data_IF_128160532822
#
_entry.id   IF_128160532822
#
_cell.length_a   1.000
_cell.length_b   1.000
_cell.length_c   1.000
_cell.angle_alpha   90.00
_cell.angle_beta   90.00
_cell.angle_gamma   90.00
#
_symmetry.space_group_name_H-M   'P 1'
#
loop_
_entity.id
_entity.type
_entity.pdbx_description
1 polymer ?
#
# COMPACT_ATOMS: atom_id res chain seq x y z
N UNK A 1 50.98 7.96 13.53
CA UNK A 1 50.03 8.49 12.60
C UNK A 1 49.61 7.19 11.67
N UNK A 2 48.16 7.34 11.84
CA UNK A 2 47.76 6.42 11.19
C UNK A 2 47.37 6.86 9.45
N UNK A 3 48.18 5.68 8.08
CA UNK A 3 48.21 6.11 7.13
C UNK A 3 46.25 6.29 6.89
N UNK A 4 46.58 7.02 5.83
CA UNK A 4 45.28 7.31 4.67
C UNK A 4 44.94 6.22 4.52
N UNK A 5 45.38 5.14 3.82
CA UNK A 5 45.41 3.95 3.23
C UNK A 5 44.72 3.14 4.62
N UNK A 6 44.96 2.91 5.45
CA UNK A 6 44.84 2.28 6.60
C UNK A 6 43.47 2.31 7.69
N UNK A 7 43.11 3.77 6.88
CA UNK A 7 41.96 4.04 7.09
C UNK A 7 40.54 3.72 6.40
N UNK A 8 41.09 4.08 4.87
CA UNK A 8 40.23 3.84 3.79
C UNK A 8 39.50 2.21 4.27
N UNK A 9 41.14 1.83 4.24
CA UNK A 9 40.81 -0.24 4.87
C UNK A 9 39.86 -0.66 5.77
N UNK A 10 40.48 0.44 7.15
CA UNK A 10 39.37 0.75 8.21
C UNK A 10 37.90 0.12 8.07
N UNK A 11 37.94 1.71 7.18
CA UNK A 11 36.45 2.11 6.98
C UNK A 11 35.77 1.14 6.06
N UNK A 12 36.21 0.75 5.08
CA UNK A 12 36.28 -0.38 4.26
C UNK A 12 35.77 -1.85 5.17
N UNK A 13 36.74 -2.10 6.15
CA UNK A 13 36.59 -3.49 6.66
C UNK A 13 35.05 -3.32 8.05
N UNK A 14 34.69 -1.62 8.64
CA UNK A 14 34.10 -1.76 8.96
C UNK A 14 32.52 -1.42 8.49
N UNK A 15 32.74 -0.60 6.97
CA UNK A 15 31.11 -0.96 6.23
C UNK A 15 31.01 -2.35 5.92
N UNK A 16 31.94 -3.77 5.77
CA UNK A 16 31.80 -5.12 5.92
C UNK A 16 31.39 -5.57 7.01
N UNK A 17 31.96 -5.48 8.12
CA UNK A 17 31.59 -5.03 9.71
C UNK A 17 30.46 -4.28 10.39
N UNK A 18 30.23 -3.35 9.44
CA UNK A 18 28.97 -2.69 10.01
C UNK A 18 27.61 -3.48 10.34
N UNK A 19 26.88 -3.04 11.42
CA UNK A 19 25.72 -3.25 12.17
C UNK A 19 25.10 -3.84 10.81
N UNK A 20 24.78 -5.06 10.53
CA UNK A 20 24.10 -5.69 9.72
C UNK A 20 22.60 -5.17 9.74
N UNK A 21 21.96 -4.32 9.32
CA UNK A 21 20.13 -4.13 9.34
C UNK A 21 19.72 -5.00 9.21
N UNK A 22 19.96 -6.16 9.87
CA UNK A 22 19.23 -7.08 10.00
C UNK A 22 17.57 -6.94 10.11
N UNK A 23 16.83 -7.17 8.87
CA UNK A 23 15.39 -6.95 8.70
C UNK A 23 14.83 -8.08 9.62
N UNK A 24 13.98 -8.00 10.77
CA UNK A 24 13.81 -9.10 11.99
C UNK A 24 13.62 -10.09 10.21
N UNK A 25 13.94 -11.31 10.27
CA UNK A 25 13.47 -12.84 9.39
C UNK A 25 12.22 -13.27 10.59
N UNK A 26 11.34 -12.36 10.65
CA UNK A 26 10.56 -12.94 11.61
C UNK A 26 10.42 -14.40 11.13
N UNK A 27 10.45 -15.41 11.56
CA UNK A 27 11.19 -16.98 11.68
C UNK A 27 9.45 -17.83 10.69
N UNK A 28 9.41 -16.80 9.99
CA UNK A 28 7.71 -17.39 8.62
C UNK A 28 8.67 -16.77 7.36
N UNK A 29 7.99 -17.79 6.34
CA UNK A 29 7.85 -17.37 5.19
C UNK A 29 7.43 -16.47 4.40
N UNK A 30 6.14 -16.40 5.07
CA UNK A 30 4.80 -15.95 4.86
C UNK A 30 5.16 -13.81 4.69
N UNK A 31 4.22 -13.76 4.21
CA UNK A 31 4.83 -12.36 3.68
C UNK A 31 3.18 -11.50 3.77
N UNK A 32 3.25 -9.98 4.19
CA UNK A 32 1.96 -9.53 3.77
C UNK A 32 2.27 -8.30 3.40
N UNK A 33 1.20 -7.43 1.75
CA UNK A 33 1.04 -6.35 1.40
C UNK A 33 0.29 -5.81 1.98
N UNK A 34 -0.34 -4.66 2.33
CA UNK A 34 -1.19 -3.85 2.47
C UNK A 34 -1.53 -3.06 1.91
N UNK A 35 -2.02 -2.49 1.28
CA UNK A 35 -2.71 -1.27 0.19
C UNK A 35 -3.55 -0.55 1.00
N UNK A 36 -3.64 0.63 1.45
CA UNK A 36 -4.33 1.64 1.78
C UNK A 36 -4.79 2.90 0.92
N UNK A 37 -6.43 2.24 0.38
CA UNK A 37 -6.76 3.18 -0.63
C UNK A 37 -7.44 4.52 0.18
N UNK A 38 -6.88 5.52 0.39
CA UNK A 38 -7.28 7.08 0.73
C UNK A 38 -8.24 7.60 0.27
N UNK A 39 -9.83 7.59 0.17
CA UNK A 39 -10.42 8.60 -0.08
C UNK A 39 -11.90 7.90 -0.23
N UNK A 40 -12.06 6.61 0.34
CA UNK A 40 -13.25 5.75 0.72
C UNK A 40 -13.52 5.22 -0.85
N UNK A 41 -12.66 4.75 -1.55
CA UNK A 41 -12.92 3.64 -2.61
C UNK A 41 -14.45 3.14 -2.63
N UNK A 42 -14.77 3.19 -3.84
CA UNK A 42 -16.20 2.94 -4.30
C UNK A 42 -16.61 1.71 -4.72
N UNK A 43 -16.74 0.83 -3.54
CA UNK A 43 -16.81 -0.81 -3.11
C UNK A 43 -18.14 -1.13 -3.96
N UNK A 44 -18.95 -0.96 -4.28
CA UNK A 44 -20.40 -0.97 -5.01
C UNK A 44 -19.81 -0.94 -6.59
N UNK A 45 -19.01 -0.09 -7.11
CA UNK A 45 -18.16 0.14 -8.36
C UNK A 45 -17.37 -1.25 -8.78
N UNK A 46 -16.16 -1.57 -7.47
CA UNK A 46 -15.24 -2.03 -7.53
C UNK A 46 -15.88 -3.93 -7.92
N UNK A 47 -16.67 -4.08 -7.16
CA UNK A 47 -17.41 -5.46 -6.87
C UNK A 47 -18.96 -5.47 -6.84
N UNK A 48 -19.74 -4.79 -8.34
CA UNK A 48 -21.29 -4.12 -8.78
C UNK A 48 -21.81 -5.75 -8.67
N UNK A 49 -22.83 -5.83 -7.53
CA UNK A 49 -24.10 -7.03 -7.02
C UNK A 49 -25.34 -6.47 -8.14
N UNK A 50 -24.64 -7.06 -9.65
CA UNK A 50 -25.43 -6.94 -10.56
C UNK A 50 -26.62 -7.58 -11.11
N UNK A 51 -26.42 -8.66 -9.93
CA UNK A 51 -27.70 -9.98 -9.89
C UNK A 51 -28.99 -9.07 -8.70
N UNK A 52 -28.95 -7.83 -7.40
CA UNK A 52 -29.39 -7.50 -6.96
C UNK A 52 -30.48 -6.67 -8.01
N UNK A 53 -31.94 -6.47 -7.91
CA UNK A 53 -33.11 -6.46 -8.73
C UNK A 53 -33.20 -4.77 -8.69
N UNK A 54 -32.57 -3.91 -7.64
CA UNK A 54 -32.52 -2.54 -7.34
C UNK A 54 -31.44 -2.35 -7.64
N UNK A 55 -30.37 -2.78 -7.94
CA UNK A 55 -28.93 -2.43 -8.32
C UNK A 55 -29.25 -1.11 -9.27
N UNK A 56 -29.41 -1.56 -10.30
CA UNK A 56 -29.48 -0.75 -11.67
C UNK A 56 -30.12 0.51 -11.15
N UNK A 57 -31.21 0.49 -10.88
CA UNK A 57 -32.42 1.13 -10.56
C UNK A 57 -31.54 2.67 -9.53
N UNK A 58 -31.04 1.89 -8.12
CA UNK A 58 -29.98 2.82 -7.59
C UNK A 58 -29.24 3.39 -7.95
N UNK A 59 -28.23 2.77 -8.64
CA UNK A 59 -27.10 3.24 -8.73
C UNK A 59 -27.23 4.22 -10.29
N UNK A 60 -28.05 4.09 -11.07
CA UNK A 60 -28.39 5.02 -12.19
C UNK A 60 -27.43 4.67 -13.26
N UNK A 61 -27.08 6.06 -14.02
CA UNK A 61 -25.45 6.09 -14.44
C UNK A 61 -24.32 5.48 -14.09
N UNK A 62 -24.41 4.85 -13.04
CA UNK A 62 -22.98 4.69 -12.18
C UNK A 62 -23.41 2.99 -12.30
N UNK A 63 -24.15 2.64 -12.30
CA UNK A 63 -24.08 1.09 -13.04
C UNK A 63 -23.38 0.01 -13.48
N UNK A 64 -22.62 -0.79 -12.93
CA UNK A 64 -22.07 -1.92 -13.92
C UNK A 64 -23.06 -2.66 -14.67
N UNK A 65 -22.79 -3.13 -15.81
CA UNK A 65 -23.62 -3.57 -16.65
C UNK A 65 -23.63 -5.76 -16.18
N UNK A 66 -24.53 -6.38 -16.42
CA UNK A 66 -24.08 -7.80 -16.46
C UNK A 66 -23.32 -8.48 -16.86
N UNK A 67 -22.04 -9.34 -16.83
CA UNK A 67 -21.51 -10.15 -17.35
C UNK A 67 -22.15 -10.32 -18.69
N UNK A 68 -21.41 -10.31 -19.76
CA UNK A 68 -21.48 -10.75 -20.91
C UNK A 68 -21.79 -9.49 -22.24
N UNK A 69 -22.28 -8.85 -21.43
CA UNK A 69 -22.56 -7.19 -22.27
C UNK A 69 -21.05 -6.57 -22.01
N UNK A 70 -21.50 -5.62 -23.92
CA UNK A 70 -20.14 -4.25 -23.66
C UNK A 70 -19.95 -3.66 -22.20
N UNK A 71 -18.95 -3.58 -21.96
CA UNK A 71 -18.20 -3.12 -20.67
C UNK A 71 -18.94 -3.75 -19.58
N UNK A 72 -19.71 -4.71 -19.51
CA UNK A 72 -20.15 -5.55 -18.44
C UNK A 72 -18.83 -6.15 -17.68
N UNK A 73 -19.84 -6.52 -15.98
CA UNK A 73 -18.81 -7.37 -15.37
C UNK A 73 -18.09 -8.39 -15.41
N UNK A 74 -16.69 -8.29 -14.99
CA UNK A 74 -16.17 -9.62 -15.32
C UNK A 74 -16.98 -10.44 -13.63
N UNK A 75 -18.29 -11.78 -14.18
CA UNK A 75 -18.50 -12.82 -13.09
C UNK A 75 -17.88 -12.93 -12.21
N UNK A 76 -18.19 -13.16 -11.22
CA UNK A 76 -17.59 -13.68 -9.53
C UNK A 76 -18.78 -14.88 -9.28
N UNK A 77 -20.27 -14.56 -9.24
CA UNK A 77 -21.12 -15.33 -8.62
C UNK A 77 -22.38 -15.13 -9.42
N UNK A 78 -23.53 -15.45 -9.18
CA UNK A 78 -24.85 -15.14 -9.24
C UNK A 78 -25.70 -13.83 -9.42
N UNK A 79 -24.70 -12.89 -8.26
CA UNK A 79 -24.59 -11.91 -7.90
C UNK A 79 -24.20 -10.90 -8.12
N UNK A 80 -22.99 -11.17 -7.59
CA UNK A 80 -21.66 -10.49 -8.17
C UNK A 80 -20.84 -10.41 -9.07
N UNK A 81 -20.05 -9.47 -9.44
CA UNK A 81 -19.39 -9.19 -10.70
C UNK A 81 -18.38 -7.85 -10.66
N UNK A 82 -16.88 -8.48 -10.67
CA UNK A 82 -15.81 -7.27 -10.66
C UNK A 82 -15.91 -6.38 -11.61
N UNK A 83 -15.74 -5.37 -11.57
CA UNK A 83 -15.40 -4.12 -12.60
C UNK A 83 -14.97 -4.41 -13.57
N UNK A 84 -15.36 -4.01 -15.05
CA UNK A 84 -14.60 -4.23 -16.17
C UNK A 84 -13.38 -4.17 -16.43
N UNK A 85 -12.38 -2.99 -15.09
CA UNK A 85 -10.77 -2.59 -15.58
C UNK A 85 -10.38 -3.57 -14.52
N UNK A 86 -10.62 -4.47 -13.98
CA UNK A 86 -10.29 -5.41 -13.26
C UNK A 86 -9.69 -6.88 -14.17
N UNK A 87 -9.04 -6.67 -15.14
CA UNK A 87 -8.70 -8.07 -15.94
C UNK A 87 -7.44 -9.09 -15.40
N UNK A 88 -6.64 -8.60 -14.54
CA UNK A 88 -5.61 -9.67 -14.16
C UNK A 88 -6.45 -10.05 -12.67
N UNK A 89 -6.79 -8.93 -11.71
CA UNK A 89 -7.61 -9.63 -10.57
C UNK A 89 -8.65 -10.60 -11.32
N UNK A 90 -9.76 -9.97 -12.03
CA UNK A 90 -11.04 -11.10 -12.74
C UNK A 90 -10.35 -12.79 -12.75
N UNK A 91 -8.97 -12.76 -13.30
CA UNK A 91 -8.09 -14.15 -13.26
C UNK A 91 -7.96 -14.61 -11.81
N UNK A 92 -7.65 -13.72 -10.66
CA UNK A 92 -7.17 -14.36 -9.77
C UNK A 92 -8.85 -14.95 -9.16
N UNK A 93 -9.54 -14.30 -9.29
CA UNK A 93 -11.05 -14.41 -8.81
C UNK A 93 -11.43 -16.12 -9.58
N UNK A 94 -11.07 -16.05 -10.62
CA UNK A 94 -11.45 -17.58 -11.31
C UNK A 94 -10.58 -18.22 -10.80
N UNK A 95 -9.16 -18.25 -10.53
CA UNK A 95 -7.82 -19.20 -10.09
C UNK A 95 -8.89 -19.60 -9.00
N UNK A 96 -9.43 -18.86 -7.72
CA UNK A 96 -9.59 -19.09 -6.04
C UNK A 96 -8.49 -18.09 -5.31
N UNK A 97 -7.71 -17.55 -5.91
CA UNK A 97 -6.83 -16.30 -5.55
C UNK A 97 -7.11 -15.72 -4.75
N UNK A 98 -8.62 -14.99 -5.01
CA UNK A 98 -8.91 -13.43 -4.71
C UNK A 98 -9.89 -13.75 -3.92
N UNK A 99 -10.62 -12.64 -2.88
CA UNK A 99 -11.81 -12.60 -1.96
C UNK A 99 -12.53 -11.13 -2.04
N UNK A 100 -13.26 -10.98 -2.20
CA UNK A 100 -14.19 -10.11 -1.57
C UNK A 100 -14.97 -10.11 -0.64
N UNK A 101 -14.60 -9.20 0.18
CA UNK A 101 -14.97 -9.13 1.97
C UNK A 101 -16.29 -7.56 1.61
N UNK A 102 -17.44 -8.63 1.25
CA UNK A 102 -18.71 -7.34 1.51
C UNK A 102 -18.97 -7.15 2.89
N UNK A 103 -20.03 -5.88 2.77
CA UNK A 103 -20.39 -4.81 4.38
C UNK A 103 -19.31 -4.87 5.26
N UNK A 104 -18.13 -4.73 5.27
CA UNK A 104 -17.31 -4.08 5.67
C UNK A 104 -17.49 -2.90 6.69
N UNK A 105 -17.37 -2.66 7.43
CA UNK A 105 -17.67 -1.23 8.12
C UNK A 105 -16.55 -1.06 9.27
N UNK A 106 -15.74 -0.10 9.41
CA UNK A 106 -15.39 0.34 10.60
C UNK A 106 -16.50 0.77 11.90
N UNK A 107 -16.79 0.92 13.18
CA UNK A 107 -17.43 1.43 14.16
C UNK A 107 -17.69 3.48 13.87
N UNK A 108 -16.66 3.64 12.97
CA UNK A 108 -16.64 4.95 12.80
C UNK A 108 -17.38 5.27 11.87
N UNK A 109 -18.68 6.13 12.13
CA UNK A 109 -20.11 6.55 11.57
C UNK A 109 -19.82 8.08 10.79
N UNK A 110 -18.76 8.86 11.25
CA UNK A 110 -18.80 10.20 11.02
C UNK A 110 -18.17 10.63 9.50
N UNK A 111 -18.32 11.57 8.42
CA UNK A 111 -18.21 11.33 7.34
C UNK A 111 -16.39 12.22 6.78
N UNK A 112 -15.70 12.19 7.92
CA UNK A 112 -14.24 12.75 8.07
C UNK A 112 -13.56 11.50 7.04
N UNK A 113 -12.79 12.08 6.41
CA UNK A 113 -12.08 11.10 5.60
C UNK A 113 -10.57 10.86 6.84
N UNK A 114 -10.18 11.67 7.19
CA UNK A 114 -9.14 11.99 8.59
C UNK A 114 -9.27 11.04 9.29
N UNK A 115 -10.35 11.17 10.07
CA UNK A 115 -11.15 10.33 11.33
C UNK A 115 -11.30 9.40 11.07
N UNK A 116 -11.70 9.07 10.19
CA UNK A 116 -12.18 7.42 9.05
C UNK A 116 -11.04 6.57 8.97
N UNK A 117 -9.74 7.36 8.35
CA UNK A 117 -8.30 6.67 8.55
C UNK A 117 -7.52 6.42 9.55
N UNK A 118 -7.65 7.55 10.65
CA UNK A 118 -7.00 7.24 11.81
C UNK A 118 -7.91 5.96 12.88
N UNK A 119 -8.99 6.34 12.45
CA UNK A 119 -10.45 4.54 13.22
C UNK A 119 -9.84 3.63 12.47
N UNK A 120 -9.80 3.35 10.82
CA UNK A 120 -9.18 2.04 10.33
C UNK A 120 -8.29 1.37 10.83
N UNK A 121 -6.83 2.72 10.64
CA UNK A 121 -5.35 2.51 11.23
C UNK A 121 -4.94 2.25 12.37
N UNK A 122 -6.19 2.67 13.69
CA UNK A 122 -5.82 2.53 14.89
C UNK A 122 -6.37 0.93 15.41
N UNK A 123 -7.39 1.01 14.36
CA UNK A 123 -8.23 -0.36 14.93
C UNK A 123 -9.35 0.16 16.10
N UNK A 124 -9.58 1.12 16.58
CA UNK A 124 -10.86 1.21 17.72
C UNK A 124 -11.67 1.91 16.89
N UNK A 125 -12.94 2.41 17.72
CA UNK A 125 -13.70 3.23 17.16
C UNK A 125 -13.66 4.09 16.79
N UNK A 126 -12.87 4.70 16.82
CA UNK A 126 -12.58 6.66 16.91
C UNK A 126 -11.34 6.43 16.42
N UNK A 127 -11.24 8.14 15.56
CA UNK A 127 -10.18 8.71 15.20
C UNK A 127 -8.85 8.59 16.36
N UNK A 128 -9.11 9.16 17.76
CA UNK A 128 -8.19 9.23 18.60
C UNK A 128 -8.01 8.13 19.80
N UNK A 129 -8.63 6.72 19.08
CA UNK A 129 -8.54 5.79 20.67
C UNK A 129 -7.55 5.22 20.76
N UNK A 130 -6.64 5.49 19.70
CA UNK A 130 -4.84 4.83 20.14
C UNK A 130 -4.10 5.67 18.91
N UNK A 131 -2.72 6.30 19.40
CA UNK A 131 -1.81 6.60 18.97
C UNK A 131 -1.04 5.55 18.00
N UNK A 132 -1.41 4.76 18.29
CA UNK A 132 -0.69 3.87 17.56
C UNK A 132 -0.87 2.48 16.39
N UNK A 133 -0.65 1.87 15.60
CA UNK A 133 -1.53 1.69 14.35
C UNK A 133 -1.66 -0.18 14.62
N UNK A 134 -2.74 -0.73 14.41
CA UNK A 134 -2.97 -2.09 14.74
C UNK A 134 -2.26 -3.04 14.06
N UNK A 135 -1.53 -2.73 12.82
CA UNK A 135 -0.51 -3.53 12.16
C UNK A 135 0.76 -3.58 13.19
N UNK A 136 1.29 -2.43 13.84
CA UNK A 136 2.52 -2.45 14.34
C UNK A 136 2.30 -3.35 15.55
N UNK A 137 1.24 -3.08 16.95
CA UNK A 137 0.57 -3.97 17.47
C UNK A 137 0.98 -5.69 17.31
N UNK A 138 0.20 -5.81 16.11
CA UNK A 138 -0.20 -7.10 15.64
C UNK A 138 1.75 -7.35 15.44
N UNK A 139 2.71 -6.86 14.96
CA UNK A 139 4.13 -7.16 14.33
C UNK A 139 4.99 -7.66 16.17
N UNK A 140 4.57 -7.08 17.11
CA UNK A 140 5.37 -6.89 18.17
C UNK A 140 5.56 -8.16 18.21
N UNK A 141 4.92 -9.27 18.53
CA UNK A 141 4.74 -10.29 19.20
C UNK A 141 5.71 -11.67 17.89
N UNK A 142 5.50 -11.01 16.34
CA UNK A 142 6.10 -11.98 15.67
C UNK A 142 8.15 -11.47 15.99
N UNK A 143 8.22 -10.92 16.90
CA UNK A 143 9.84 -10.94 17.43
C UNK A 143 10.85 -10.73 16.21
N UNK A 144 11.99 -9.59 16.19
CA UNK A 144 12.67 -9.50 16.16
C UNK A 144 14.09 -9.46 17.56
N UNK A 145 15.01 -9.65 17.37
CA UNK A 145 15.81 -8.92 18.44
C UNK A 145 16.21 -7.12 18.22
N UNK A 146 15.96 -6.73 19.02
CA UNK A 146 15.85 -4.86 19.26
C UNK A 146 16.74 -4.52 17.83
N UNK A 147 16.60 -4.07 17.33
CA UNK A 147 16.96 -3.46 15.75
C UNK A 147 16.69 -4.02 14.55
N UNK A 148 16.05 -5.11 14.24
CA UNK A 148 15.29 -6.28 13.21
C UNK A 148 13.76 -5.21 12.96
N UNK A 149 13.81 -4.93 11.72
CA UNK A 149 12.36 -4.05 10.95
C UNK A 149 11.75 -5.16 10.12
N UNK A 150 10.87 -5.77 10.54
CA UNK A 150 9.89 -6.52 10.15
C UNK A 150 8.88 -6.32 9.03
N UNK A 151 8.81 -4.73 9.69
CA UNK A 151 7.71 -4.25 8.60
C UNK A 151 8.37 -3.01 7.52
N UNK A 152 8.09 -2.55 6.35
CA UNK A 152 8.38 -1.12 5.89
C UNK A 152 6.96 -0.34 4.98
N UNK A 153 7.23 1.40 5.40
CA UNK A 153 6.20 1.75 4.54
C UNK A 153 6.98 2.14 3.65
N UNK A 154 6.08 2.20 2.49
CA UNK A 154 6.92 2.49 1.29
C UNK A 154 5.69 3.82 0.99
N UNK A 155 6.55 5.29 1.06
CA UNK A 155 6.23 6.05 0.69
C UNK A 155 6.59 7.39 1.70
N UNK A 156 6.21 8.67 1.50
CA UNK A 156 7.01 10.09 1.59
C UNK A 156 7.08 9.89 3.46
N UNK A 157 5.84 9.23 3.98
CA UNK A 157 5.50 9.44 5.04
C UNK A 157 4.98 7.90 5.74
N UNK A 158 5.48 7.32 7.14
CA UNK A 158 5.04 5.91 7.89
C UNK A 158 3.97 6.41 8.26
N UNK A 159 2.61 5.66 7.63
CA UNK A 159 0.78 5.73 8.23
C UNK A 159 0.67 5.10 9.27
N UNK A 160 -0.26 5.96 10.27
CA UNK A 160 -0.33 5.58 11.26
C UNK A 160 -0.67 3.72 11.77
N UNK A 161 -1.33 3.12 10.53
CA UNK A 161 -1.24 1.73 10.55
C UNK A 161 0.03 0.99 11.07
N UNK A 162 1.27 1.69 11.04
CA UNK A 162 2.95 1.49 11.45
C UNK A 162 3.19 1.93 12.18
N UNK A 163 2.77 3.20 12.96
CA UNK A 163 3.14 3.93 14.19
C UNK A 163 3.10 3.08 15.34
N UNK A 164 3.96 2.83 15.69
CA UNK A 164 4.02 2.36 17.52
C UNK A 164 5.71 1.87 17.88
N UNK A 165 5.80 1.29 19.16
CA UNK A 165 6.46 0.82 19.89
C UNK A 165 7.50 -0.39 19.02
N UNK A 166 6.66 -0.77 18.05
CA UNK A 166 7.93 -1.20 17.16
C UNK A 166 8.43 -0.92 15.92
N UNK A 167 9.74 -1.23 15.82
CA UNK A 167 10.44 -0.33 14.82
C UNK A 167 10.12 -0.79 13.53
N UNK A 168 9.78 0.29 12.57
CA UNK A 168 9.52 -0.25 10.89
C UNK A 168 10.22 0.64 10.39
N UNK A 169 10.87 -0.05 9.52
CA UNK A 169 11.38 0.68 7.82
C UNK A 169 10.59 1.97 7.40
N UNK A 170 11.37 3.11 6.76
CA UNK A 170 10.51 3.96 5.92
C UNK A 170 11.17 4.22 4.66
N UNK A 171 10.29 3.89 3.18
CA UNK A 171 11.36 4.22 2.46
C UNK A 171 10.68 4.72 1.00
N UNK A 172 10.82 5.91 0.70
CA UNK A 172 10.62 6.72 -0.45
C UNK A 172 11.55 6.65 -1.67
N UNK A 173 11.01 6.88 -2.92
CA UNK A 173 12.23 7.40 -3.97
C UNK A 173 12.51 8.81 -3.58
N UNK A 174 13.68 8.75 -3.69
CA UNK A 174 14.42 10.41 -3.54
C UNK A 174 14.10 10.70 -4.72
N UNK A 175 13.56 12.19 -4.64
CA UNK A 175 13.42 13.30 -5.62
C UNK A 175 14.78 14.17 -5.94
N UNK A 176 15.77 13.76 -4.87
CA UNK A 176 17.09 14.81 -4.82
C UNK A 176 18.17 13.98 -5.80
N UNK A 177 18.96 14.50 -6.55
CA UNK A 177 20.09 14.40 -6.65
C UNK A 177 21.05 13.03 -6.01
N UNK A 178 21.44 12.03 -6.57
CA UNK A 178 22.02 11.10 -5.56
C UNK A 178 23.56 11.50 -4.92
N UNK A 179 23.20 11.65 -3.23
CA UNK A 179 24.44 11.68 -2.75
C UNK A 179 25.24 11.45 -2.82
N UNK A 180 26.47 11.98 -3.27
CA UNK A 180 28.16 11.47 -3.89
C UNK A 180 28.45 10.59 -2.57
N UNK A 181 29.62 9.84 -3.22
CA UNK A 181 30.23 9.34 -1.43
C UNK A 181 31.52 10.12 -0.91
N UNK A 182 31.28 11.52 -1.13
CA UNK A 182 32.12 12.42 -0.77
C UNK A 182 31.12 12.89 0.80
N UNK A 183 30.23 13.15 0.54
CA UNK A 183 28.94 13.49 1.35
C UNK A 183 28.49 12.48 2.06
N UNK A 184 28.40 11.34 1.48
CA UNK A 184 28.21 10.62 2.88
C UNK A 184 29.08 10.08 3.68
N UNK A 185 30.44 10.07 3.33
CA UNK A 185 31.60 10.21 4.26
C UNK A 185 31.45 10.96 4.94
N UNK A 186 30.70 12.00 4.78
CA UNK A 186 30.66 13.72 5.30
C UNK A 186 29.87 13.45 6.57
N UNK A 187 28.73 12.96 5.89
CA UNK A 187 27.47 12.79 6.90
C UNK A 187 27.69 11.57 8.22
N UNK A 188 28.44 10.36 7.73
CA UNK A 188 28.73 9.60 8.91
C UNK A 188 29.64 10.27 9.73
N UNK A 189 31.06 10.88 9.03
CA UNK A 189 31.42 11.47 10.29
C UNK A 189 31.01 12.37 11.51
N UNK A 190 30.20 12.97 11.06
CA UNK A 190 29.16 14.21 11.24
C UNK A 190 28.19 13.31 12.44
N UNK A 191 27.80 12.10 12.07
CA UNK A 191 26.95 11.57 12.87
C UNK A 191 27.56 10.42 13.75
N UNK A 192 28.63 10.57 13.57
CA UNK A 192 29.63 9.27 14.51
C UNK A 192 29.64 9.23 16.23
N UNK A 193 29.42 10.33 16.71
CA UNK A 193 28.91 10.66 17.74
C UNK A 193 27.63 10.71 18.22
N UNK A 194 26.51 10.54 17.45
CA UNK A 194 24.91 10.80 17.79
C UNK A 194 24.28 9.51 16.86
N UNK A 195 24.57 8.29 18.03
CA UNK A 195 23.79 7.09 17.95
C UNK A 195 22.38 7.01 16.86
N UNK A 196 22.15 8.05 17.06
CA UNK A 196 20.26 8.12 16.40
C UNK A 196 20.49 8.60 15.27
N UNK A 197 21.44 9.58 14.75
CA UNK A 197 21.45 9.98 13.75
C UNK A 197 22.25 9.06 12.76
N UNK A 198 23.55 8.62 13.09
CA UNK A 198 24.26 7.43 12.84
C UNK A 198 23.63 6.15 12.28
N UNK A 199 22.66 5.69 13.37
CA UNK A 199 21.66 4.83 13.10
C UNK A 199 20.99 4.70 11.74
N UNK A 200 20.18 6.06 11.75
CA UNK A 200 19.19 6.31 10.58
C UNK A 200 19.98 6.28 9.30
N UNK A 201 20.99 7.08 9.50
CA UNK A 201 21.69 7.59 8.39
C UNK A 201 22.24 6.08 8.17
N UNK A 202 22.65 5.12 8.22
CA UNK A 202 23.27 3.34 8.29
C UNK A 202 21.91 2.88 7.67
N UNK A 203 20.06 2.73 8.25
CA UNK A 203 19.08 2.10 7.88
C UNK A 203 18.84 2.83 6.33
N UNK A 204 19.07 4.35 6.31
CA UNK A 204 18.65 5.23 5.03
C UNK A 204 19.41 4.17 3.91
N UNK A 205 20.87 4.37 4.15
CA UNK A 205 22.05 3.43 3.29
C UNK A 205 21.26 2.28 2.46
N UNK A 206 20.73 1.69 3.86
CA UNK A 206 20.95 -0.05 3.20
C UNK A 206 19.56 -0.27 2.55
N UNK A 207 18.18 0.68 2.57
CA UNK A 207 17.10 0.43 2.03
C UNK A 207 17.49 1.20 1.06
N UNK A 208 18.65 2.38 0.45
CA UNK A 208 19.02 2.56 -1.10
C UNK A 208 19.48 1.56 -1.69
N UNK A 209 20.57 0.67 -0.96
CA UNK A 209 21.44 -0.21 -1.63
C UNK A 209 20.14 -1.31 -2.33
N UNK A 210 19.30 -2.01 -1.63
CA UNK A 210 17.99 -2.40 -1.40
C UNK A 210 17.66 -2.28 -3.09
N UNK A 211 17.26 -0.96 -2.86
CA UNK A 211 16.31 -0.21 -3.86
C UNK A 211 17.60 0.14 -5.15
N UNK A 212 18.70 0.15 -5.09
CA UNK A 212 19.60 -0.30 -6.30
C UNK A 212 19.69 -1.60 -6.84
N UNK A 213 20.31 -2.74 -5.81
CA UNK A 213 20.21 -4.20 -6.11
C UNK A 213 19.64 -4.48 -6.98
N UNK A 214 17.97 -3.73 -6.75
CA UNK A 214 17.00 -4.26 -7.35
C UNK A 214 16.68 -3.35 -9.08
N UNK A 215 17.40 -2.99 -9.33
CA UNK A 215 17.54 -2.03 -10.88
C UNK A 215 17.27 -0.54 -10.25
N UNK A 216 18.54 -0.02 -10.99
CA UNK A 216 18.33 1.70 -10.43
C UNK A 216 16.97 2.67 -11.14
N UNK A 217 16.22 3.12 -10.07
CA UNK A 217 15.10 3.81 -10.98
C UNK A 217 16.08 4.99 -11.15
N UNK A 218 16.48 5.13 -12.56
CA UNK A 218 17.41 6.02 -13.02
C UNK A 218 16.60 7.86 -12.54
N UNK A 219 17.39 8.83 -12.27
CA UNK A 219 17.16 9.80 -11.94
C UNK A 219 16.50 10.61 -12.95
N UNK A 220 16.21 10.27 -14.31
CA UNK A 220 15.72 10.78 -15.04
C UNK A 220 14.28 10.34 -15.65
N UNK A 221 13.57 10.20 -14.48
CA UNK A 221 12.29 10.41 -14.22
C UNK A 221 11.66 11.57 -15.14
N UNK A 222 10.68 11.24 -16.13
CA UNK A 222 10.02 11.61 -16.67
C UNK A 222 8.58 11.92 -15.82
N UNK A 223 7.66 12.77 -15.70
CA UNK A 223 6.40 12.99 -15.13
C UNK A 223 5.42 11.82 -15.36
N UNK A 224 5.97 10.57 -14.71
CA UNK A 224 4.77 9.86 -14.83
C UNK A 224 3.53 9.72 -14.58
N UNK A 225 2.25 9.57 -15.40
CA UNK A 225 1.40 9.35 -14.61
C UNK A 225 1.13 9.00 -13.05
N UNK A 226 0.28 9.31 -12.08
CA UNK A 226 -0.10 8.61 -10.91
C UNK A 226 -0.06 7.19 -10.91
N UNK A 227 -1.04 6.89 -11.60
CA UNK A 227 -1.17 5.25 -12.22
C UNK A 227 0.33 4.21 -12.39
N UNK A 228 1.24 5.18 -12.59
CA UNK A 228 2.43 4.85 -13.27
C UNK A 228 3.24 4.75 -12.13
N UNK A 229 3.65 5.59 -11.45
CA UNK A 229 4.23 6.19 -10.11
C UNK A 229 3.70 5.07 -9.02
N UNK A 230 2.00 4.57 -8.86
CA UNK A 230 1.71 3.59 -8.62
C UNK A 230 2.01 2.13 -8.49
N UNK A 231 2.15 1.76 -9.97
CA UNK A 231 3.03 0.72 -10.12
C UNK A 231 3.77 0.09 -10.09
N UNK A 232 5.41 1.21 -10.00
CA UNK A 232 6.14 1.48 -9.73
C UNK A 232 6.84 0.94 -8.24
N UNK A 233 5.60 1.51 -7.57
CA UNK A 233 5.57 1.38 -6.01
C UNK A 233 5.49 0.16 -5.41
N UNK A 234 4.17 -0.46 -6.44
CA UNK A 234 4.06 -1.87 -6.23
C UNK A 234 5.32 -2.88 -6.36
N UNK A 235 6.24 -2.45 -7.51
CA UNK A 235 7.12 -3.56 -8.05
C UNK A 235 8.27 -3.19 -6.78
N UNK A 236 8.43 -1.78 -6.35
CA UNK A 236 9.43 -1.77 -5.15
C UNK A 236 9.14 -2.45 -4.33
N UNK A 237 7.83 -2.93 -3.74
CA UNK A 237 6.92 -3.25 -2.77
C UNK A 237 7.87 -4.62 -2.75
N UNK A 238 7.57 -5.47 -3.60
CA UNK A 238 7.59 -6.71 -4.21
C UNK A 238 9.51 -6.96 -3.86
N UNK A 239 10.47 -5.86 -4.31
CA UNK A 239 11.36 -6.29 -4.42
C UNK A 239 12.33 -6.26 -2.69
N UNK A 240 11.66 -5.36 -2.05
CA UNK A 240 11.84 -5.38 -0.71
C UNK A 240 11.64 -6.74 0.02
N UNK A 241 9.84 -6.95 -0.22
CA UNK A 241 9.49 -8.63 0.34
C UNK A 241 10.36 -9.66 0.06
N UNK A 242 11.17 -9.59 -0.73
CA UNK A 242 11.80 -10.92 -1.54
C UNK A 242 12.89 -10.74 -1.16
N UNK A 243 14.08 -9.82 -0.82
CA UNK A 243 15.08 -9.84 -0.88
C UNK A 243 15.50 -10.84 0.31
N UNK A 244 16.46 -11.37 0.35
CA UNK A 244 16.85 -12.54 1.36
C UNK A 244 16.81 -12.04 2.76
N UNK A 245 17.46 -10.91 3.40
CA UNK A 245 16.83 -10.33 4.26
C UNK A 245 16.22 -8.99 4.74
N UNK A 246 15.08 -9.11 3.71
CA UNK A 246 13.96 -7.86 3.43
C UNK A 246 12.68 -8.06 4.54
N UNK A 247 11.77 -7.13 4.63
CA UNK A 247 10.88 -6.59 5.58
C UNK A 247 9.48 -8.27 5.35
N UNK A 248 8.97 -8.48 6.28
CA UNK A 248 7.91 -9.96 5.77
C UNK A 248 6.51 -8.81 5.76
N UNK A 249 6.68 -7.61 5.99
CA UNK A 249 5.46 -6.58 5.82
C UNK A 249 5.73 -5.26 5.44
N UNK A 250 4.92 -5.52 4.10
CA UNK A 250 5.05 -3.73 3.65
C UNK A 250 3.60 -3.30 3.37
N UNK A 251 3.68 -1.94 3.80
CA UNK A 251 1.90 -1.14 3.56
C UNK A 251 2.67 0.40 2.78
N UNK A 252 1.64 0.34 1.97
CA UNK A 252 1.84 1.35 0.80
C UNK A 252 0.28 2.10 0.76
N UNK A 253 0.51 3.67 0.32
CA UNK A 253 -0.95 4.32 0.62
C UNK A 253 -0.76 4.68 -0.90
N UNK A 254 -2.25 4.36 -1.85
CA UNK A 254 -3.01 5.58 -2.74
C UNK A 254 -3.97 6.35 -2.54
N UNK A 255 -3.64 7.13 -3.20
CA UNK A 255 -4.47 8.40 -2.91
C UNK A 255 -5.57 8.82 -4.13
N UNK A 256 -6.33 9.97 -4.13
CA UNK A 256 -7.64 10.40 -5.04
C UNK A 256 -8.92 9.70 -5.50
N UNK A 257 -8.96 8.52 -4.11
CA UNK A 257 -10.46 7.96 -4.55
C UNK A 257 -11.58 8.50 -4.21
N UNK A 258 -11.33 9.66 -3.65
CA UNK A 258 -12.85 10.21 -3.68
C UNK A 258 -13.39 10.92 -4.93
N UNK A 259 -14.19 10.33 -5.17
CA UNK A 259 -15.12 10.61 -6.17
C UNK A 259 -16.45 11.14 -6.25
N UNK A 260 -16.68 12.39 -5.93
CA UNK A 260 -17.58 13.39 -5.57
C UNK A 260 -18.22 13.62 -6.98
N UNK A 261 -17.11 13.79 -8.21
CA UNK A 261 -17.78 14.35 -9.47
C UNK A 261 -17.21 13.60 -10.64
N UNK A 262 -18.34 13.17 -11.57
CA UNK A 262 -17.88 12.70 -12.73
C UNK A 262 -17.05 11.62 -12.42
N UNK A 263 -17.97 11.01 -11.88
CA UNK A 263 -16.98 9.22 -11.71
C UNK A 263 -16.39 8.23 -12.44
N UNK A 264 -17.45 8.23 -13.12
CA UNK A 264 -17.84 7.26 -14.06
C UNK A 264 -18.27 5.64 -13.52
N UNK A 265 -18.70 5.16 -15.00
CA UNK A 265 -19.05 3.81 -14.85
C UNK A 265 -18.11 2.77 -15.04
N UNK A 266 -18.49 1.81 -16.31
CA UNK A 266 -17.32 0.90 -16.96
C UNK A 266 -15.93 1.79 -17.36
N UNK A 267 -16.28 2.96 -17.66
CA UNK A 267 -15.31 3.90 -18.39
C UNK A 267 -15.47 5.31 -17.46
N UNK A 268 -14.36 6.07 -17.34
CA UNK A 268 -14.32 7.43 -16.56
C UNK A 268 -12.90 7.69 -15.29
N UNK A 269 -13.29 8.21 -14.89
CA UNK A 269 -11.79 8.57 -13.62
C UNK A 269 -11.66 7.86 -12.59
N UNK A 270 -12.91 6.95 -12.25
CA UNK A 270 -12.95 5.72 -11.20
C UNK A 270 -12.46 4.64 -12.25
N UNK A 271 -12.81 4.01 -13.32
CA UNK A 271 -12.38 2.90 -13.90
C UNK A 271 -11.18 3.23 -14.48
N UNK A 272 -10.21 4.31 -14.75
CA UNK A 272 -8.49 4.54 -14.95
C UNK A 272 -7.95 3.99 -13.37
N UNK A 273 -8.54 4.49 -12.41
CA UNK A 273 -7.79 4.12 -11.34
C UNK A 273 -7.84 2.52 -10.86
N UNK A 274 -9.28 2.06 -11.28
CA UNK A 274 -9.25 1.03 -10.91
C UNK A 274 -7.82 -0.19 -11.85
N UNK A 275 -7.83 0.36 -13.41
CA UNK A 275 -6.39 -0.15 -14.03
C UNK A 275 -5.52 0.39 -13.58
N UNK A 276 -5.60 1.50 -12.57
CA UNK A 276 -3.83 1.43 -12.50
C UNK A 276 -3.99 0.70 -10.99
N UNK A 277 -4.82 0.43 -10.37
CA UNK A 277 -4.32 -0.86 -9.61
C UNK A 277 -4.31 -2.02 -9.88
N UNK A 278 -5.40 -2.87 -10.50
CA UNK A 278 -5.01 -3.90 -11.31
C UNK A 278 -3.51 -3.70 -12.05
N UNK A 279 -3.37 -3.08 -12.86
CA UNK A 279 -1.55 -3.19 -12.77
C UNK A 279 -0.57 -3.26 -12.49
N UNK A 280 -1.06 -2.25 -11.09
CA UNK A 280 0.01 -2.42 -9.87
C UNK A 280 0.38 -3.43 -9.33
N UNK A 281 -1.13 -4.13 -8.96
CA UNK A 281 -1.08 -5.67 -8.35
C UNK A 281 -0.86 -6.63 -9.35
N UNK A 282 -1.22 -6.48 -10.71
CA UNK A 282 -0.33 -7.07 -11.59
C UNK A 282 1.61 -7.50 -11.41
N UNK A 283 2.10 -6.26 -11.37
CA UNK A 283 3.27 -5.85 -11.27
C UNK A 283 3.98 -6.40 -9.87
N UNK A 284 3.08 -6.22 -8.94
CA UNK A 284 3.86 -7.07 -7.67
C UNK A 284 3.35 -8.02 -7.90
N UNK A 285 2.56 -9.11 -7.88
CA UNK A 285 2.48 -10.54 -8.53
C UNK A 285 4.03 -10.90 -9.13
N UNK A 286 4.16 -10.21 -10.52
CA UNK A 286 5.31 -10.70 -10.92
C UNK A 286 6.29 -10.59 -10.51
N UNK A 287 6.48 -9.03 -9.57
CA UNK A 287 8.22 -9.17 -8.93
C UNK A 287 8.14 -9.76 -7.58
N UNK A 288 6.84 -10.76 -6.93
CA UNK A 288 6.58 -11.84 -6.00
C UNK A 288 7.29 -12.90 -6.12
N UNK A 289 7.15 -13.33 -7.64
CA UNK A 289 7.91 -14.86 -8.19
C UNK A 289 7.34 -15.79 -7.66
N UNK A 290 8.50 -16.96 -6.99
CA UNK A 290 7.57 -17.74 -6.57
C UNK A 290 7.53 -17.86 -4.70
N UNK A 291 7.85 -16.29 -4.36
CA UNK A 291 7.03 -16.27 -3.11
C UNK A 291 5.72 -15.56 -3.02
N UNK A 292 5.11 -15.66 -4.36
CA UNK A 292 3.57 -15.09 -4.54
C UNK A 292 2.75 -16.56 -3.30
N UNK A 293 2.95 -17.37 -3.45
CA UNK A 293 2.06 -18.66 -3.00
C UNK A 293 1.90 -18.91 -1.00
N UNK A 294 2.86 -17.60 -0.73
CA UNK A 294 3.34 -17.34 0.82
C UNK A 294 2.77 -15.79 1.06
N UNK A 295 2.55 -15.04 0.22
CA UNK A 295 1.93 -13.88 0.27
C UNK A 295 0.30 -13.47 0.24
N UNK A 296 0.03 -12.82 1.33
CA UNK A 296 -1.57 -12.37 1.64
C UNK A 296 -1.33 -10.84 1.20
N UNK A 297 -2.26 -10.31 0.16
CA UNK A 297 -2.20 -8.87 -0.30
C UNK A 297 -3.87 -8.23 0.09
N UNK A 298 -4.05 -7.38 1.22
CA UNK A 298 -4.89 -7.02 1.59
C UNK A 298 -4.88 -5.36 1.54
N UNK A 299 -5.80 -4.98 0.64
CA UNK A 299 -6.68 -3.92 -0.13
C UNK A 299 -8.06 -3.34 0.75
N UNK A 300 -7.56 -2.44 0.99
CA UNK A 300 -8.66 -1.69 2.15
C UNK A 300 -9.17 -0.20 2.40
N UNK A 301 -10.20 0.75 2.60
CA UNK A 301 -10.23 1.87 2.53
C UNK A 301 -11.07 2.20 3.76
N UNK A 302 -11.33 3.40 3.99
CA UNK A 302 -11.88 3.76 5.13
C UNK A 302 -12.78 3.29 5.39
N UNK A 303 -13.96 3.96 4.57
CA UNK A 303 -15.62 3.79 4.35
C UNK A 303 -16.28 3.48 3.06
N UNK A 304 -17.46 2.94 3.28
CA UNK A 304 -18.10 3.01 2.04
C UNK A 304 -18.96 4.25 0.89
N UNK A 305 -19.16 4.16 0.09
CA UNK A 305 -19.91 5.54 -0.73
C UNK A 305 -21.62 5.05 -0.73
N UNK A 306 -22.17 6.17 -0.84
CA UNK A 306 -23.83 5.83 -1.09
C UNK A 306 -24.29 4.92 -2.45
N UNK A 307 -25.24 4.08 -2.32
CA UNK A 307 -25.16 3.93 -2.95
C UNK A 307 -25.86 4.79 -4.61
N UNK A 308 -26.68 5.53 -4.31
CA UNK A 308 -27.37 6.73 -5.07
C UNK A 308 -26.43 7.92 -5.46
N UNK A 309 -26.23 8.15 -6.59
CA UNK A 309 -25.69 9.15 -7.71
C UNK A 309 -25.91 10.04 -7.02
N UNK A 310 -24.99 11.12 -6.45
CA UNK A 310 -24.98 12.82 -6.20
C UNK A 310 -25.39 13.55 -7.50
N UNK A 311 -25.67 15.14 -7.23
CA UNK A 311 -25.82 15.60 -8.26
C UNK A 311 -24.81 16.05 -9.21
N UNK A 312 -23.75 15.83 -9.17
CA UNK A 312 -22.43 16.27 -9.80
C UNK A 312 -21.82 14.35 -10.42
N UNK A 313 -22.88 13.78 -10.50
CA UNK A 313 -22.56 12.16 -11.27
C UNK A 313 -20.97 11.74 -10.81
N UNK A 314 -21.05 11.87 -9.44
CA UNK A 314 -20.31 10.70 -8.28
C UNK A 314 -20.96 10.42 -7.40
N UNK A 315 -20.34 10.21 -6.41
CA UNK A 315 -20.97 9.57 -5.43
C UNK A 315 -20.45 10.49 -3.69
N UNK A 316 -21.66 10.33 -2.54
CA UNK A 316 -21.10 11.18 -1.50
C UNK A 316 -20.65 9.96 -0.38
N UNK A 317 -20.48 10.28 0.50
CA UNK A 317 -19.80 9.52 1.83
C UNK A 317 -20.97 9.05 2.37
N UNK A 318 -21.32 7.51 3.02
CA UNK A 318 -22.14 7.30 3.17
C UNK A 318 -22.95 7.82 4.55
N UNK A 319 -23.88 7.60 5.06
CA UNK A 319 -24.98 8.69 5.84
C UNK A 319 -25.09 7.49 6.35
N UNK A 320 -25.09 8.17 7.95
CA UNK A 320 -26.06 7.78 9.49
C UNK A 320 -27.61 7.70 9.24
N UNK A 321 -28.00 8.22 8.11
CA UNK A 321 -29.47 7.86 8.34
C UNK A 321 -29.87 6.62 6.96
N UNK A 322 -29.29 6.16 6.28
CA UNK A 322 -29.27 4.75 5.08
C UNK A 322 -29.24 3.25 6.13
N UNK A 323 -29.71 3.42 7.11
CA UNK A 323 -30.11 1.63 8.12
C UNK A 323 -30.59 1.16 7.34
N UNK A 324 -31.00 0.95 5.90
CA UNK A 324 -31.28 0.30 5.27
C UNK A 324 -31.40 -0.05 3.23
N UNK A 325 -30.19 0.28 3.21
CA UNK A 325 -29.52 0.26 1.75
C UNK A 325 -28.04 0.17 2.17
N UNK A 326 -27.08 -1.32 3.11
CA UNK A 326 -25.68 -1.03 3.10
C UNK A 326 -25.62 -2.61 2.43
N UNK A 327 -25.06 -2.33 1.19
CA UNK A 327 -24.55 -3.03 0.46
C UNK A 327 -23.54 -2.61 0.09
N UNK A 328 -22.39 -3.17 1.32
CA UNK A 328 -20.82 -2.67 1.05
C UNK A 328 -20.05 -3.79 1.30
#
# INVERSE_FOLDING_TARGET
MLDRRTLIQAAIATAALGPRLAFAKADTEKRLLVVLLRGAADGLSWVAPYGDPSYASLRGQLAIGAPGGTDGAHKIDGLFGLHPAFDWLSQRFAAGDALAVHAVASPYRERSHFDGQDALENGTATALGKRDGWLNRAIAPLGGALGDETAIAIGTTTPLLLRGDTRVANWAPSRLPGVDDDTLARLARLYENDEFLHARLAQAMESQAIAEDAGNMDGKRRRGNAQQQFRQTLGQAAKFLTAENGPRIAVVNSGGWDTHANQGAATGGLANRFRGLDAALAEFHKGMGSAWRDTAVLVMTEFGRTVRVNGTRGTAHQDRRARRAVIG
#
